data_IF_274250015400
#
_entry.id   IF_274250015400
#
_cell.length_a   1.000
_cell.length_b   1.000
_cell.length_c   1.000
_cell.angle_alpha   90.00
_cell.angle_beta   90.00
_cell.angle_gamma   90.00
#
_symmetry.space_group_name_H-M   'P 1'
#
loop_
_entity.id
_entity.type
_entity.pdbx_description
1 polymer ?
#
# COMPACT_ATOMS: atom_id res chain seq x y z
N UNK A 1 -10.83 27.94 14.09
CA UNK A 1 -10.52 26.34 13.81
C UNK A 1 -8.91 26.04 14.23
N UNK A 2 -8.74 24.45 15.07
CA UNK A 2 -7.76 24.41 15.93
C UNK A 2 -6.65 24.05 14.37
N UNK A 3 -5.30 24.12 14.83
CA UNK A 3 -4.73 23.56 13.83
C UNK A 3 -4.48 22.22 13.23
N UNK A 4 -4.51 21.84 12.57
CA UNK A 4 -4.60 20.15 12.43
C UNK A 4 -3.43 19.67 12.62
N UNK A 5 -3.69 18.45 13.47
CA UNK A 5 -2.24 17.70 14.34
C UNK A 5 -2.06 16.11 13.85
N UNK A 6 -1.09 16.13 13.52
CA UNK A 6 -0.81 14.10 13.31
C UNK A 6 -1.66 13.40 14.05
N UNK A 7 -2.15 12.39 13.53
CA UNK A 7 -3.20 11.91 13.66
C UNK A 7 -2.66 10.03 13.98
N UNK A 8 -3.58 9.43 14.99
CA UNK A 8 -3.10 8.19 15.34
C UNK A 8 -4.13 7.03 15.23
N UNK A 9 -3.61 5.65 14.54
CA UNK A 9 -4.67 4.97 14.63
C UNK A 9 -5.69 4.73 16.07
N UNK A 10 -6.84 4.21 15.81
CA UNK A 10 -7.52 3.69 17.01
C UNK A 10 -7.31 2.41 17.67
N UNK A 11 -6.39 1.79 16.51
CA UNK A 11 -5.94 0.48 17.13
C UNK A 11 -4.33 -0.19 16.42
N UNK A 12 -3.88 -0.93 16.47
CA UNK A 12 -3.14 -1.97 15.67
C UNK A 12 -3.17 -2.43 14.69
N UNK A 13 -4.55 -2.89 14.74
CA UNK A 13 -5.37 -3.70 13.77
C UNK A 13 -6.27 -3.12 12.88
N UNK A 14 -6.65 -1.74 12.76
CA UNK A 14 -6.18 -0.77 11.77
C UNK A 14 -5.37 -0.44 10.92
N UNK A 15 -4.30 -0.60 11.34
CA UNK A 15 -2.90 0.22 10.20
C UNK A 15 -2.72 -0.81 9.13
N UNK A 16 -3.16 -2.03 9.33
CA UNK A 16 -2.50 -3.66 8.15
C UNK A 16 -3.74 -4.02 7.85
N UNK A 17 -3.36 -4.30 6.87
CA UNK A 17 -4.53 -4.74 5.62
C UNK A 17 -4.18 -6.82 5.73
N UNK A 18 -3.18 -6.63 5.77
CA UNK A 18 -2.53 -7.94 5.73
C UNK A 18 -1.51 -8.20 6.27
N UNK A 19 -0.52 -9.46 6.48
CA UNK A 19 0.45 -9.71 7.73
C UNK A 19 0.80 -11.05 7.40
N UNK A 20 2.09 -11.38 7.13
CA UNK A 20 2.19 -12.64 6.70
C UNK A 20 1.50 -13.36 6.04
N UNK A 21 1.89 -14.23 6.77
CA UNK A 21 0.79 -15.75 5.53
C UNK A 21 -0.25 -15.18 5.38
N UNK A 22 -1.48 -14.06 5.82
CA UNK A 22 -2.50 -13.38 5.22
C UNK A 22 -2.10 -12.52 3.68
N UNK A 23 -1.00 -12.19 3.65
CA UNK A 23 -0.40 -11.57 2.49
C UNK A 23 -0.86 -11.91 1.14
N UNK A 24 -1.87 -11.50 0.44
CA UNK A 24 -2.71 -11.78 -0.94
C UNK A 24 -1.09 -11.52 -1.73
N UNK A 25 -0.67 -12.80 -2.64
CA UNK A 25 0.44 -12.72 -3.63
C UNK A 25 0.16 -12.13 -5.07
N UNK A 26 -1.09 -11.84 -5.31
CA UNK A 26 -1.87 -11.75 -6.25
C UNK A 26 -2.14 -9.64 -6.24
N UNK A 27 -1.98 -9.54 -4.76
CA UNK A 27 -2.36 -7.77 -4.79
C UNK A 27 -0.61 -7.32 -4.96
N UNK A 28 -1.15 -6.08 -6.22
CA UNK A 28 0.13 -5.75 -6.85
C UNK A 28 0.83 -4.63 -5.89
N UNK A 29 2.24 -4.78 -6.53
CA UNK A 29 2.81 -3.53 -5.57
C UNK A 29 2.35 -2.20 -4.92
N UNK A 30 2.16 -1.71 -3.93
CA UNK A 30 1.52 -0.56 -3.55
C UNK A 30 2.42 -0.22 -2.00
N UNK A 31 1.78 1.54 -1.93
CA UNK A 31 2.13 2.46 -1.08
C UNK A 31 2.05 1.65 0.49
N UNK A 32 2.84 1.44 1.23
CA UNK A 32 2.69 1.08 2.65
C UNK A 32 3.59 -0.46 2.41
N UNK A 33 3.53 -1.27 1.29
CA UNK A 33 3.96 -2.49 1.37
C UNK A 33 5.20 -2.82 1.98
N UNK A 34 5.22 -3.71 2.93
CA UNK A 34 6.50 -3.82 3.69
C UNK A 34 6.95 -5.11 2.74
N UNK A 35 8.43 -5.05 2.36
CA UNK A 35 9.36 -6.30 2.20
C UNK A 35 10.29 -6.80 3.01
N UNK A 36 10.48 -8.05 2.91
CA UNK A 36 11.79 -8.46 4.10
C UNK A 36 12.27 -9.52 3.67
N UNK A 37 13.48 -9.65 2.81
CA UNK A 37 13.50 -10.51 2.07
C UNK A 37 14.44 -11.72 2.57
N UNK A 38 14.99 -11.60 4.06
CA UNK A 38 16.26 -12.10 4.74
C UNK A 38 15.01 -12.77 5.96
N UNK A 39 13.88 -12.33 5.89
CA UNK A 39 12.60 -12.57 7.23
C UNK A 39 12.15 -14.04 6.80
N UNK A 40 12.09 -15.11 7.69
CA UNK A 40 11.27 -16.45 8.10
C UNK A 40 10.60 -16.34 8.98
N UNK A 41 9.38 -16.97 8.83
CA UNK A 41 8.04 -16.91 9.94
C UNK A 41 9.14 -18.32 10.57
N UNK A 42 9.55 -17.68 11.88
CA UNK A 42 9.74 -19.09 12.94
C UNK A 42 11.40 -18.66 13.02
N UNK A 43 12.07 -18.08 12.63
CA UNK A 43 13.81 -17.82 12.77
C UNK A 43 14.84 -16.93 12.95
N UNK A 44 15.49 -17.22 13.43
CA UNK A 44 16.58 -16.42 13.87
C UNK A 44 16.59 -15.18 14.38
N UNK A 45 16.68 -14.95 15.69
CA UNK A 45 16.45 -13.40 16.20
C UNK A 45 17.89 -12.21 15.72
N UNK A 46 18.60 -12.60 15.31
CA UNK A 46 19.96 -12.07 14.98
C UNK A 46 20.20 -11.54 13.55
N UNK A 47 19.15 -12.00 12.96
CA UNK A 47 19.00 -11.48 11.48
C UNK A 47 18.47 -9.95 11.43
N UNK A 48 19.07 -9.15 11.11
CA UNK A 48 18.90 -7.76 10.23
C UNK A 48 17.87 -8.08 9.39
N UNK A 49 17.00 -7.46 9.80
CA UNK A 49 15.59 -7.15 8.61
C UNK A 49 16.10 -6.33 7.91
N UNK A 50 16.67 -6.94 7.14
CA UNK A 50 16.66 -5.79 5.90
C UNK A 50 15.53 -5.34 5.43
N UNK A 51 14.65 -5.38 5.88
CA UNK A 51 13.24 -4.83 5.42
C UNK A 51 13.13 -3.11 5.33
N UNK A 52 11.99 -3.33 4.46
CA UNK A 52 11.67 -1.90 3.77
C UNK A 52 10.39 -1.72 3.46
N UNK A 53 9.84 -0.52 3.62
CA UNK A 53 8.21 0.26 3.15
C UNK A 53 8.94 1.17 2.18
N UNK A 54 7.59 0.60 1.16
CA UNK A 54 7.45 1.74 -0.25
C UNK A 54 6.60 3.27 0.65
N UNK A 55 7.23 4.06 -0.02
CA UNK A 55 7.13 5.51 0.20
C UNK A 55 6.35 6.21 -0.90
N UNK A 56 6.46 6.23 -1.81
CA UNK A 56 6.20 7.00 -2.92
C UNK A 56 4.40 6.82 -3.21
N UNK A 57 3.75 8.19 -3.58
CA UNK A 57 2.11 8.05 -3.55
C UNK A 57 1.64 7.17 -4.55
N UNK A 58 0.47 6.49 -3.84
CA UNK A 58 0.08 5.53 -5.03
C UNK A 58 0.06 5.75 -6.18
N UNK A 59 -0.20 7.00 -7.34
CA UNK A 59 -0.47 7.36 -8.70
C UNK A 59 0.87 7.48 -8.91
N UNK A 60 1.97 7.97 -8.13
CA UNK A 60 3.62 7.78 -8.44
C UNK A 60 4.19 6.52 -8.64
N UNK A 61 3.60 5.24 -8.10
CA UNK A 61 4.46 3.98 -8.35
C UNK A 61 4.26 3.58 -9.78
N UNK A 62 3.74 4.03 -10.94
CA UNK A 62 3.46 3.54 -12.02
C UNK A 62 3.90 4.46 -13.15
N UNK A 63 4.73 3.60 -14.31
CA UNK A 63 4.45 4.58 -15.43
C UNK A 63 3.87 3.92 -16.40
N UNK A 64 2.84 5.36 -16.93
CA UNK A 64 2.10 4.44 -18.54
C UNK A 64 1.06 3.74 -17.54
N UNK A 65 0.95 3.76 -16.33
CA UNK A 65 0.02 3.19 -15.31
C UNK A 65 0.10 1.47 -15.15
N UNK A 66 1.19 1.19 -16.05
CA UNK A 66 1.39 -0.50 -15.24
C UNK A 66 2.60 -0.76 -15.28
N UNK A 67 3.39 -0.10 -15.68
CA UNK A 67 5.13 -0.89 -14.80
C UNK A 67 4.91 -0.06 -14.25
N UNK A 68 5.62 -0.30 -12.88
CA UNK A 68 6.31 0.20 -11.62
C UNK A 68 7.72 0.61 -12.21
N UNK A 69 7.42 2.23 -11.76
CA UNK A 69 8.91 2.84 -11.63
C UNK A 69 10.05 2.44 -10.97
N UNK A 70 11.25 2.02 -11.78
CA UNK A 70 12.47 2.18 -11.15
C UNK A 70 13.66 2.76 -11.06
N UNK A 71 14.15 3.20 -10.05
CA UNK A 71 13.74 2.95 -8.53
C UNK A 71 12.53 3.33 -8.04
N UNK A 72 12.04 2.57 -7.00
CA UNK A 72 11.22 3.05 -6.20
C UNK A 72 11.36 3.78 -4.96
N UNK A 73 11.11 4.59 -4.10
CA UNK A 73 11.95 5.77 -3.25
C UNK A 73 10.78 4.43 -1.86
N UNK A 74 12.14 4.19 -1.38
CA UNK A 74 11.79 2.93 0.53
C UNK A 74 12.28 3.68 1.77
N UNK A 75 12.10 3.19 2.67
CA UNK A 75 12.17 3.56 3.85
C UNK A 75 12.63 2.32 4.90
N UNK A 76 14.27 2.27 4.85
CA UNK A 76 14.31 0.89 6.18
C UNK A 76 13.62 0.67 7.35
N UNK A 77 13.19 0.05 7.46
CA UNK A 77 12.54 -0.81 8.64
C UNK A 77 13.39 -1.59 9.65
N UNK A 78 13.52 -0.94 11.02
CA UNK A 78 14.49 -1.80 11.57
C UNK A 78 13.75 -1.99 13.17
N UNK A 79 14.62 -2.54 14.15
CA UNK A 79 13.61 -2.99 15.29
C UNK A 79 14.08 -1.94 16.09
N UNK A 80 12.97 -0.95 17.00
CA UNK A 80 13.23 0.03 17.86
C UNK A 80 12.72 -0.28 19.27
N UNK A 81 13.19 0.52 20.61
CA UNK A 81 13.18 -0.27 21.69
C UNK A 81 11.66 0.37 22.26
N UNK A 82 11.41 0.56 21.42
CA UNK A 82 9.34 1.53 21.78
C UNK A 82 9.19 2.06 21.08
N UNK A 83 8.25 2.01 21.09
CA UNK A 83 6.56 2.66 20.52
C UNK A 83 6.00 3.65 21.13
N UNK A 84 5.54 4.84 20.89
CA UNK A 84 4.62 5.80 21.31
C UNK A 84 3.30 5.25 21.35
N UNK A 85 2.17 5.15 21.96
CA UNK A 85 0.91 5.25 21.41
C UNK A 85 0.10 6.17 20.64
N UNK A 86 0.86 7.35 21.44
CA UNK A 86 0.63 8.73 20.73
C UNK A 86 1.02 9.05 20.08
N UNK A 87 0.95 8.51 18.41
CA UNK A 87 1.89 9.07 17.59
C UNK A 87 1.82 10.48 16.90
N UNK A 88 0.67 11.14 17.59
CA UNK A 88 1.41 12.90 17.20
C UNK A 88 2.04 13.66 18.17
N UNK A 89 2.46 12.40 19.50
CA UNK A 89 3.51 13.16 19.82
C UNK A 89 4.95 11.84 19.65
N UNK A 90 5.34 10.79 18.71
CA UNK A 90 6.07 9.97 18.54
C UNK A 90 6.92 11.04 17.34
N UNK A 91 8.91 10.55 17.50
CA UNK A 91 9.52 11.15 16.34
C UNK A 91 8.71 11.17 15.23
N UNK A 92 8.48 12.57 14.34
CA UNK A 92 8.16 12.76 13.11
C UNK A 92 8.95 11.86 11.46
N UNK A 93 10.44 11.62 12.31
CA UNK A 93 11.03 11.14 11.52
C UNK A 93 10.71 9.43 11.31
N UNK A 94 10.07 8.69 11.82
CA UNK A 94 9.60 7.57 11.66
C UNK A 94 8.16 7.06 12.01
N UNK A 95 7.82 6.57 11.14
CA UNK A 95 6.47 5.34 10.87
C UNK A 95 6.77 4.40 11.34
N UNK A 96 5.73 4.39 12.62
CA UNK A 96 5.27 3.11 13.54
C UNK A 96 5.10 2.04 12.84
N UNK A 97 5.45 1.01 13.47
CA UNK A 97 5.18 -0.56 12.68
C UNK A 97 4.89 -1.20 14.06
N UNK A 98 3.88 -1.25 14.84
CA UNK A 98 4.05 -2.38 15.85
C UNK A 98 3.63 -3.96 15.60
N UNK A 99 3.73 -4.40 15.86
CA UNK A 99 3.35 -6.02 15.79
C UNK A 99 3.64 -6.08 14.23
N UNK A 100 4.24 -6.16 13.34
CA UNK A 100 4.56 -6.19 11.75
C UNK A 100 5.71 -7.37 11.97
N UNK A 101 5.86 -8.19 12.77
CA UNK A 101 6.61 -9.48 12.44
C UNK A 101 5.65 -10.10 13.88
N UNK A 102 5.82 -11.37 13.78
CA UNK A 102 5.32 -12.31 15.00
C UNK A 102 5.78 -11.91 16.19
N UNK A 103 6.92 -11.29 16.36
CA UNK A 103 8.01 -11.12 17.44
C UNK A 103 7.52 -9.60 18.30
N UNK A 104 7.97 -10.34 19.70
CA UNK A 104 6.70 -8.40 20.50
C UNK A 104 7.64 -7.23 20.43
N UNK A 105 8.97 -7.47 19.68
CA UNK A 105 9.61 -5.94 19.92
C UNK A 105 8.79 -5.31 18.73
N UNK A 106 8.61 -3.96 18.61
CA UNK A 106 8.17 -3.27 18.14
C UNK A 106 9.05 -2.70 16.60
N UNK A 107 8.73 -2.37 15.27
CA UNK A 107 9.18 -1.88 14.20
C UNK A 107 9.35 -0.72 14.14
N UNK A 108 10.02 0.72 13.31
CA UNK A 108 9.48 1.48 12.79
C UNK A 108 10.01 1.60 11.13
N UNK A 109 9.57 2.17 10.36
CA UNK A 109 10.55 2.79 8.97
C UNK A 109 11.23 3.95 9.49
N UNK A 110 12.38 4.08 9.05
CA UNK A 110 13.02 5.64 8.93
C UNK A 110 12.87 5.98 7.63
N UNK A 111 12.84 7.64 8.23
CA UNK A 111 12.46 8.63 7.12
C UNK A 111 14.16 9.19 6.86
N UNK A 112 14.44 8.60 8.10
CA UNK A 112 16.53 9.22 7.44
C UNK A 112 17.24 8.45 6.65
N UNK A 113 16.31 6.94 6.73
CA UNK A 113 17.25 5.89 6.22
C UNK A 113 16.74 5.51 4.95
N UNK A 114 16.89 6.19 3.84
CA UNK A 114 15.76 6.29 2.49
C UNK A 114 16.72 5.50 1.80
N UNK A 115 16.55 4.77 0.38
CA UNK A 115 16.64 3.30 -0.54
C UNK A 115 16.07 3.81 -1.54
N UNK A 116 17.06 3.34 -2.68
CA UNK A 116 15.68 3.30 -3.38
C UNK A 116 16.05 1.49 -4.11
N UNK A 117 14.65 1.22 -4.00
CA UNK A 117 14.72 -0.31 -4.36
C UNK A 117 14.48 -1.04 -5.57
N UNK A 118 15.17 -1.50 -5.98
CA UNK A 118 14.54 -1.90 -7.95
C UNK A 118 13.49 -2.47 -7.89
N UNK A 119 13.17 -2.85 -9.17
CA UNK A 119 12.02 -4.15 -9.56
C UNK A 119 12.13 -5.30 -8.49
N UNK A 120 13.58 -5.65 -9.09
CA UNK A 120 14.11 -6.95 -8.42
C UNK A 120 14.23 -7.37 -7.12
N UNK A 121 13.83 -6.03 -6.48
CA UNK A 121 14.14 -6.13 -4.40
C UNK A 121 12.61 -6.26 -4.13
N UNK A 122 11.33 -5.46 -4.95
CA UNK A 122 10.38 -6.14 -4.74
C UNK A 122 9.77 -7.85 -5.21
N UNK A 123 10.11 -8.52 -4.70
CA UNK A 123 9.35 -9.70 -4.78
C UNK A 123 8.21 -10.34 -4.03
N UNK A 124 7.59 -10.38 -4.57
CA UNK A 124 5.78 -10.39 -3.93
C UNK A 124 5.62 -11.63 -2.76
N UNK A 125 6.21 -12.68 -3.19
CA UNK A 125 7.27 -13.73 -1.86
C UNK A 125 7.47 -13.65 -0.83
N UNK A 126 8.30 -11.97 -0.76
CA UNK A 126 8.80 -11.40 0.23
C UNK A 126 7.96 -10.53 0.90
N UNK A 127 6.92 -9.68 0.60
CA UNK A 127 6.22 -8.96 1.25
C UNK A 127 5.71 -9.76 2.20
N UNK A 128 5.93 -8.96 3.34
CA UNK A 128 5.46 -9.29 4.87
C UNK A 128 4.74 -8.72 5.38
N UNK A 129 4.24 -7.50 4.87
CA UNK A 129 2.91 -6.86 5.42
C UNK A 129 2.80 -5.66 4.18
N UNK A 130 0.97 -5.18 4.29
CA UNK A 130 0.46 -4.36 3.61
C UNK A 130 0.13 -3.62 4.50
N UNK A 131 -0.42 -2.23 4.32
CA UNK A 131 -0.64 -1.17 5.18
C UNK A 131 -1.99 -1.23 4.92
N UNK A 132 -2.48 -0.79 5.55
CA UNK A 132 -4.33 -0.82 5.05
C UNK A 132 -4.88 0.43 4.88
N UNK A 133 -5.72 0.87 4.21
CA UNK A 133 -5.76 2.56 3.32
C UNK A 133 -5.52 3.51 4.63
N UNK A 134 -6.32 3.07 5.86
CA UNK A 134 -5.85 4.73 6.89
C UNK A 134 -4.05 4.49 7.17
N UNK A 135 -3.75 3.01 7.53
CA UNK A 135 -2.20 2.96 7.50
C UNK A 135 -1.69 3.79 6.64
N UNK A 136 -1.57 3.75 4.76
CA UNK A 136 -1.13 4.24 4.09
C UNK A 136 -1.23 5.75 4.09
N UNK A 137 -2.72 6.22 4.62
CA UNK A 137 -2.69 7.83 4.73
C UNK A 137 -2.09 8.45 6.15
N UNK A 138 -1.51 7.34 6.89
CA UNK A 138 -1.15 8.07 8.34
C UNK A 138 0.67 8.05 7.77
N UNK A 139 0.72 7.15 7.19
CA UNK A 139 2.03 7.18 6.39
C UNK A 139 2.45 8.18 5.76
N UNK A 140 1.46 8.51 4.51
CA UNK A 140 1.68 10.02 3.80
C UNK A 140 1.77 11.05 4.62
N UNK A 141 0.58 11.02 5.70
CA UNK A 141 0.29 12.13 6.30
C UNK A 141 1.74 12.38 6.99
N UNK A 142 2.29 11.47 8.08
CA UNK A 142 3.92 11.29 8.81
C UNK A 142 5.00 11.95 7.53
N UNK A 143 4.75 11.44 6.40
CA UNK A 143 6.24 11.50 5.31
C UNK A 143 6.01 12.78 5.26
N UNK A 144 5.00 13.45 4.99
CA UNK A 144 4.48 14.76 3.89
C UNK A 144 5.38 16.16 5.25
N UNK A 145 4.46 15.35 6.25
CA UNK A 145 5.29 16.30 7.86
C UNK A 145 6.60 16.13 8.12
N UNK A 146 7.10 15.17 7.85
CA UNK A 146 8.80 15.24 8.00
C UNK A 146 9.29 16.22 7.20
N UNK A 147 9.16 16.47 5.99
CA UNK A 147 9.51 17.23 4.99
C UNK A 147 9.30 18.42 5.28
N UNK A 148 7.95 18.50 5.22
CA UNK A 148 7.71 19.66 5.11
C UNK A 148 7.44 20.79 6.14
N UNK A 149 6.66 20.15 7.34
CA UNK A 149 6.40 20.25 8.67
C UNK A 149 4.64 20.78 8.61
N UNK A 150 4.40 20.88 7.49
CA UNK A 150 2.82 20.87 7.39
C UNK A 150 1.94 19.56 7.42
N UNK A 151 1.19 19.90 7.96
CA UNK A 151 -0.14 18.58 8.60
C UNK A 151 -1.31 18.55 7.46
N UNK A 152 -1.08 17.27 6.71
CA UNK A 152 -2.65 17.37 5.79
C UNK A 152 -3.23 16.28 6.57
N UNK A 153 -4.38 16.42 7.18
CA UNK A 153 -5.39 15.51 7.44
C UNK A 153 -5.25 14.12 6.73
N UNK A 154 -5.70 13.36 7.15
CA UNK A 154 -5.37 11.79 6.44
C UNK A 154 -7.00 11.38 5.54
N UNK A 155 -7.84 12.55 6.03
CA UNK A 155 -9.19 11.92 5.31
C UNK A 155 -8.79 12.73 3.55
N UNK A 156 -7.80 14.04 3.58
CA UNK A 156 -7.65 14.40 2.68
C UNK A 156 -7.05 13.60 1.40
N UNK A 157 -5.66 12.81 2.05
CA UNK A 157 -5.45 11.74 1.58
C UNK A 157 -6.17 10.37 1.52
N UNK A 158 -7.37 10.41 1.90
CA UNK A 158 -8.04 9.20 1.43
C UNK A 158 -9.17 9.49 0.06
N UNK A 159 -9.37 10.36 0.14
CA UNK A 159 -9.97 11.11 -1.01
C UNK A 159 -9.06 11.33 -2.52
N UNK A 160 -8.21 11.57 -2.28
CA UNK A 160 -6.72 10.91 -3.26
C UNK A 160 -6.23 9.76 -3.31
N UNK A 161 -6.34 8.94 -3.08
CA UNK A 161 -5.69 7.26 -2.95
C UNK A 161 -7.06 6.46 -3.45
N UNK A 162 -8.17 6.84 -2.97
CA UNK A 162 -8.98 5.37 -2.91
C UNK A 162 -9.80 5.06 -3.45
N UNK A 163 -9.41 5.65 -5.03
CA UNK A 163 -9.64 5.17 -6.54
C UNK A 163 -8.48 3.71 -6.86
N UNK A 164 -6.89 4.42 -6.72
CA UNK A 164 -5.56 3.80 -6.29
C UNK A 164 -5.71 2.16 -5.61
N UNK A 165 -6.50 2.55 -4.60
CA UNK A 165 -6.79 1.37 -3.24
C UNK A 165 -7.85 0.03 -4.41
N UNK A 166 -8.97 0.66 -4.77
CA UNK A 166 -10.05 0.06 -5.28
C UNK A 166 -9.59 -0.96 -6.84
N UNK A 167 -8.54 -0.17 -7.05
CA UNK A 167 -7.84 -0.36 -9.02
C UNK A 167 -7.00 -1.31 -8.16
N UNK A 168 -6.14 -1.42 -7.26
CA UNK A 168 -5.62 -2.55 -6.50
C UNK A 168 -6.34 -4.10 -6.27
N UNK A 169 -7.67 -3.69 -5.29
CA UNK A 169 -7.77 -5.06 -5.38
C UNK A 169 -9.12 -5.15 -6.19
N UNK A 170 -9.74 -4.84 -7.06
CA UNK A 170 -9.66 -5.72 -8.75
C UNK A 170 -8.48 -5.84 -9.56
N UNK A 171 -7.60 -5.63 -9.35
CA UNK A 171 -6.62 -6.39 -9.89
C UNK A 171 -6.32 -7.44 -9.50
N UNK A 172 -6.36 -7.44 -8.03
CA UNK A 172 -5.77 -8.56 -7.51
C UNK A 172 -6.85 -9.79 -7.54
N UNK A 173 -8.14 -8.81 -7.38
CA UNK A 173 -9.49 -10.31 -7.83
C UNK A 173 -8.91 -10.78 -9.11
N UNK A 174 -8.87 -10.19 -9.96
CA UNK A 174 -8.67 -10.13 -11.81
C UNK A 174 -7.57 -11.39 -11.25
N UNK A 175 -6.08 -11.29 -11.36
CA UNK A 175 -5.16 -12.05 -11.09
C UNK A 175 -5.58 -13.58 -10.19
N UNK A 176 -6.15 -13.81 -9.28
CA UNK A 176 -6.56 -14.80 -8.56
C UNK A 176 -7.56 -15.14 -9.49
N UNK A 177 -8.89 -14.96 -10.41
CA UNK A 177 -9.11 -15.60 -11.26
C UNK A 177 -8.68 -15.97 -12.66
N UNK A 178 -7.63 -15.18 -13.41
CA UNK A 178 -7.18 -15.43 -14.47
C UNK A 178 -5.65 -16.19 -14.23
N UNK A 179 -5.06 -15.97 -13.36
CA UNK A 179 -3.59 -16.37 -12.79
C UNK A 179 -3.41 -15.40 -12.81
N UNK A 180 -1.70 -15.20 -11.97
CA UNK A 180 -0.91 -13.99 -11.56
C UNK A 180 -0.34 -13.47 -12.72
N UNK A 181 -0.41 -13.97 -13.95
CA UNK A 181 0.28 -13.31 -15.08
C UNK A 181 -0.83 -12.32 -15.93
N UNK A 182 -1.80 -12.24 -15.49
CA UNK A 182 -2.85 -11.92 -16.14
C UNK A 182 -2.91 -9.93 -15.65
N UNK A 183 -2.21 -9.07 -14.91
CA UNK A 183 -2.07 -8.01 -14.70
C UNK A 183 -2.00 -7.30 -16.16
N UNK A 184 -1.90 -7.46 -17.23
CA UNK A 184 -1.87 -6.26 -18.48
C UNK A 184 -3.23 -6.51 -18.79
N UNK A 185 -3.90 -8.07 -19.25
CA UNK A 185 -5.33 -8.53 -19.09
C UNK A 185 -5.92 -7.09 -18.83
N UNK A 186 -6.05 -7.20 -17.45
CA UNK A 186 -6.66 -6.33 -16.06
C UNK A 186 -6.10 -5.22 -16.89
N UNK A 187 -5.47 -4.15 -16.58
CA UNK A 187 -5.31 -2.62 -17.45
C UNK A 187 -5.52 -2.63 -18.40
N UNK A 188 -5.52 -3.34 -19.74
CA UNK A 188 -6.29 -2.98 -20.95
C UNK A 188 -7.84 -2.98 -20.38
N UNK A 189 -8.57 -3.96 -19.45
CA UNK A 189 -9.88 -3.54 -19.43
C UNK A 189 -10.39 -2.47 -18.99
N UNK A 190 -9.61 -2.38 -17.24
CA UNK A 190 -9.66 -0.90 -16.71
C UNK A 190 -9.79 0.54 -17.38
N UNK A 191 -8.60 0.28 -18.27
CA UNK A 191 -8.55 1.36 -19.39
C UNK A 191 -9.49 2.03 -20.68
N UNK A 192 -10.03 1.00 -20.39
CA UNK A 192 -11.46 1.27 -21.80
C UNK A 192 -12.82 2.46 -21.02
N UNK A 193 -13.20 2.82 -22.17
CA UNK A 193 -14.03 3.68 -21.68
C UNK A 193 -15.13 2.92 -21.55
N UNK A 194 -16.07 3.44 -20.50
CA UNK A 194 -17.64 2.52 -20.08
C UNK A 194 -18.09 2.61 -20.82
N UNK A 195 -19.14 2.14 -21.50
CA UNK A 195 -20.19 2.04 -21.92
C UNK A 195 -21.06 3.12 -21.67
N UNK A 196 -21.60 4.16 -22.79
CA UNK A 196 -22.35 5.04 -22.18
C UNK A 196 -21.74 5.87 -21.59
N UNK A 197 -20.74 6.28 -21.53
CA UNK A 197 -19.77 7.51 -20.75
C UNK A 197 -19.06 7.75 -21.22
N UNK A 198 -17.96 8.68 -20.96
CA UNK A 198 -16.86 9.34 -21.60
C UNK A 198 -15.42 9.09 -20.64
N UNK A 199 -16.35 8.35 -19.83
CA UNK A 199 -14.66 8.30 -18.92
C UNK A 199 -13.98 6.41 -18.85
N UNK A 200 -13.16 6.16 -18.72
CA UNK A 200 -12.79 5.06 -18.53
C UNK A 200 -12.77 4.30 -17.21
N UNK A 201 -13.19 2.95 -17.07
CA UNK A 201 -13.40 2.15 -15.84
C UNK A 201 -12.90 2.81 -14.71
N UNK A 202 -11.32 3.11 -15.00
CA UNK A 202 -10.16 3.56 -13.87
C UNK A 202 -11.05 4.87 -13.63
N UNK A 203 -11.21 5.66 -14.72
CA UNK A 203 -11.16 7.25 -13.94
C UNK A 203 -12.68 6.93 -12.64
N UNK A 204 -13.63 6.34 -12.78
CA UNK A 204 -14.73 6.40 -12.11
C UNK A 204 -14.57 5.33 -11.33
N UNK A 205 -13.59 4.56 -10.78
CA UNK A 205 -13.69 4.15 -9.36
C UNK A 205 -13.32 5.23 -8.50
N UNK A 206 -12.61 6.25 -8.72
CA UNK A 206 -12.70 8.03 -7.67
C UNK A 206 -13.83 8.10 -7.11
N UNK A 207 -15.07 8.09 -8.01
CA UNK A 207 -16.32 8.24 -7.45
C UNK A 207 -17.12 6.99 -6.62
N UNK A 208 -17.15 7.04 -5.76
CA UNK A 208 -17.90 5.82 -5.00
C UNK A 208 -18.77 5.16 -5.35
N UNK A 209 -19.70 6.17 -5.77
CA UNK A 209 -21.00 5.74 -6.60
C UNK A 209 -21.29 4.62 -7.54
N UNK A 210 -20.06 5.21 -8.37
CA UNK A 210 -19.95 4.04 -9.60
C UNK A 210 -19.43 2.69 -9.24
N UNK A 211 -18.54 2.62 -8.21
CA UNK A 211 -17.36 1.35 -7.79
C UNK A 211 -17.77 0.13 -7.96
N UNK A 212 -19.42 0.11 -7.21
CA UNK A 212 -20.29 -1.24 -7.15
C UNK A 212 -20.23 -1.49 -8.59
N UNK A 213 -20.78 -0.65 -9.41
CA UNK A 213 -21.15 -1.10 -11.53
C UNK A 213 -19.89 -1.53 -11.65
N UNK A 214 -18.65 -0.80 -11.69
CA UNK A 214 -17.59 -1.21 -12.01
C UNK A 214 -17.02 -3.07 -11.94
N UNK A 215 -16.99 -3.25 -10.73
CA UNK A 215 -16.93 -4.54 -10.00
C UNK A 215 -18.20 -5.36 -10.38
N UNK A 216 -19.18 -5.32 -10.43
CA UNK A 216 -20.38 -5.96 -11.66
C UNK A 216 -20.13 -6.00 -12.75
N UNK A 217 -19.03 -5.15 -13.65
CA UNK A 217 -18.76 -5.37 -14.77
C UNK A 217 -17.71 -6.00 -15.40
N UNK A 218 -16.92 -6.14 -14.37
CA UNK A 218 -15.76 -7.01 -14.41
C UNK A 218 -15.96 -8.58 -14.14
N UNK A 219 -16.73 -8.89 -13.15
CA UNK A 219 -17.33 -9.98 -12.86
C UNK A 219 -18.29 -11.12 -14.14
N UNK A 220 -19.08 -10.00 -14.63
CA UNK A 220 -19.68 -10.66 -16.06
C UNK A 220 -18.45 -10.21 -17.48
N UNK A 221 -17.39 -9.98 -17.13
CA UNK A 221 -16.27 -9.88 -18.58
C UNK A 221 -15.73 -11.26 -17.80
N UNK A 222 -15.34 -11.35 -16.82
CA UNK A 222 -14.72 -12.49 -16.34
C UNK A 222 -15.30 -13.73 -16.43
N UNK A 223 -16.60 -13.95 -16.35
CA UNK A 223 -17.27 -14.85 -16.54
C UNK A 223 -17.81 -15.36 -17.99
N UNK A 224 -17.99 -13.77 -19.13
CA UNK A 224 -17.67 -13.92 -20.22
C UNK A 224 -16.32 -14.62 -21.09
N UNK A 225 -15.31 -14.61 -20.43
CA UNK A 225 -14.03 -14.90 -20.87
C UNK A 225 -13.90 -16.81 -20.43
N UNK A 226 -14.36 -17.22 -19.57
CA UNK A 226 -14.67 -18.68 -19.12
C UNK A 226 -15.39 -19.79 -19.85
N UNK A 227 -16.17 -19.13 -21.24
CA UNK A 227 -17.29 -19.69 -21.76
C UNK A 227 -16.92 -19.46 -23.50
#
# INVERSE_FOLDING_TARGET
MSSPQLETPSSVNALYYAQGDDVDVNRPVFTGDVFAPHWSHGGDETAETDAFIVLQHPCALRVGGVDLVDPILCARVSQVQGLRTDWAKAPVRQMPLPNLFADERPFAASFTELLLAKRADLDISKRAAVLSQLGVNLLLQRWVHHNSRVVVPTMTYNTQTTGEFEEADLAAEWCAERGANAEAEFHEWIRDVSPGTALTRQQQLRDPQTRAAIRRAMAVHLRGLRG
#
